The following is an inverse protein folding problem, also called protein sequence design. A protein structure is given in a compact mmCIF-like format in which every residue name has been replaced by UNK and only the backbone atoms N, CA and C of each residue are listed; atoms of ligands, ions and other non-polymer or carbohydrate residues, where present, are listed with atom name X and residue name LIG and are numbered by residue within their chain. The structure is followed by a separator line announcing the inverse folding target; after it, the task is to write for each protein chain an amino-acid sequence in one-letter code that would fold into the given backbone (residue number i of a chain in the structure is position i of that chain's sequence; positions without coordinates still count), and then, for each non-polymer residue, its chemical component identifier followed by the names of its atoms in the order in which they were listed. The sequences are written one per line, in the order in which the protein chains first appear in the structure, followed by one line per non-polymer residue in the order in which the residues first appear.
data_IF_348106688722
#
_entry.id   IF_348106688722
#
_cell.length_a   1.000
_cell.length_b   1.000
_cell.length_c   1.000
_cell.angle_alpha   90.00
_cell.angle_beta   90.00
_cell.angle_gamma   90.00
#
_symmetry.space_group_name_H-M   'P 1'
#
loop_
_entity.id
_entity.type
_entity.pdbx_description
1 polymer ?
#
# COMPACT_ATOMS: atom_id res chain seq x y z
N UNK A 1 22.91 -15.08 -8.41
CA UNK A 1 21.88 -14.60 -8.81
C UNK A 1 20.97 -13.76 -7.77
N UNK A 2 20.21 -12.71 -7.86
CA UNK A 2 19.92 -12.06 -7.09
C UNK A 2 18.71 -12.65 -6.13
N UNK A 3 18.28 -13.27 -4.70
CA UNK A 3 16.90 -13.70 -4.33
C UNK A 3 16.23 -13.04 -4.70
N UNK A 4 15.15 -13.40 -5.50
CA UNK A 4 13.61 -13.02 -4.86
C UNK A 4 12.98 -12.47 -3.51
N UNK A 5 13.20 -10.74 -3.85
CA UNK A 5 12.84 -10.35 -2.61
C UNK A 5 11.27 -11.31 -1.77
N UNK A 6 11.58 -11.20 -0.59
CA UNK A 6 10.59 -11.66 0.14
C UNK A 6 9.57 -10.34 0.29
N UNK A 7 8.60 -10.79 0.32
CA UNK A 7 6.97 -9.61 0.40
C UNK A 7 6.15 -10.33 1.25
N UNK A 8 6.13 -9.12 2.46
CA UNK A 8 5.28 -9.14 3.08
C UNK A 8 3.85 -8.41 2.82
N UNK A 9 2.64 -8.85 2.70
CA UNK A 9 1.09 -8.22 2.42
C UNK A 9 0.36 -7.94 3.33
N UNK A 10 -0.09 -6.63 3.86
CA UNK A 10 -1.17 -6.16 5.17
C UNK A 10 -2.39 -6.31 4.54
N UNK A 11 -3.33 -6.51 5.41
CA UNK A 11 -4.33 -6.63 5.37
C UNK A 11 -5.00 -7.41 4.27
N UNK A 12 -4.83 -8.57 4.17
CA UNK A 12 -4.48 -9.88 3.58
C UNK A 12 -6.04 -10.39 2.85
N UNK A 13 -6.61 -10.42 4.40
CA UNK A 13 -8.49 -10.52 3.48
C UNK A 13 -9.44 -9.70 2.65
N UNK A 14 -8.38 -8.78 2.69
CA UNK A 14 -8.89 -7.26 2.18
C UNK A 14 -8.96 -7.28 0.38
N UNK A 15 -9.30 -6.85 0.44
CA UNK A 15 -9.78 -6.74 -1.59
C UNK A 15 -8.24 -6.42 -2.22
N UNK A 16 -7.83 -5.34 -1.85
CA UNK A 16 -6.28 -4.85 -2.35
C UNK A 16 -5.35 -6.08 -1.72
N UNK A 17 -5.24 -6.53 -0.60
CA UNK A 17 -4.63 -7.52 0.04
C UNK A 17 -4.88 -8.59 -0.62
N UNK A 18 -5.54 -9.32 -0.86
CA UNK A 18 -5.82 -10.60 -1.93
C UNK A 18 -5.17 -10.17 -3.22
N UNK A 19 -5.62 -9.02 -4.06
CA UNK A 19 -5.33 -8.45 -5.42
C UNK A 19 -3.42 -8.46 -5.15
N UNK A 20 -3.27 -7.83 -4.19
CA UNK A 20 -1.58 -7.98 -4.03
C UNK A 20 -1.09 -9.30 -3.83
N UNK A 21 -1.49 -10.04 -2.83
CA UNK A 21 -1.15 -11.05 -2.69
C UNK A 21 -0.96 -12.98 -4.14
N UNK A 22 -1.91 -12.16 -4.95
CA UNK A 22 -2.43 -12.72 -5.95
C UNK A 22 -1.07 -12.87 -7.12
N UNK A 23 -0.69 -11.31 -7.17
CA UNK A 23 0.41 -10.91 -7.79
C UNK A 23 1.72 -11.23 -7.74
N UNK A 24 1.93 -11.44 -6.39
CA UNK A 24 3.36 -11.46 -5.73
C UNK A 24 3.35 -12.85 -5.98
N UNK A 25 2.38 -13.92 -5.78
CA UNK A 25 2.16 -15.21 -5.53
C UNK A 25 2.19 -15.79 -7.70
N UNK A 26 1.83 -14.78 -8.81
CA UNK A 26 2.27 -15.36 -9.85
C UNK A 26 3.65 -14.30 -10.43
N UNK A 27 4.66 -13.57 -9.56
CA UNK A 27 5.83 -12.97 -9.88
C UNK A 27 6.89 -13.92 -10.13
N UNK A 28 7.88 -14.27 -10.90
CA UNK A 28 8.66 -14.76 -11.09
C UNK A 28 10.04 -13.50 -10.51
N UNK A 29 9.56 -12.69 -9.99
CA UNK A 29 10.94 -11.57 -9.77
C UNK A 29 10.57 -11.28 -8.15
N UNK A 30 9.65 -11.80 -7.34
CA UNK A 30 9.38 -11.64 -5.95
C UNK A 30 8.78 -12.89 -5.26
N UNK A 31 8.65 -13.16 -3.97
CA UNK A 31 8.05 -13.91 -3.16
C UNK A 31 7.66 -13.25 -2.34
N UNK A 32 6.04 -14.20 -1.76
CA UNK A 32 5.43 -13.92 -0.94
C UNK A 32 6.42 -14.64 0.48
N UNK A 33 5.79 -14.11 1.90
CA UNK A 33 6.44 -14.45 2.69
C UNK A 33 6.34 -14.39 4.18
N UNK A 34 4.85 -13.79 3.73
CA UNK A 34 4.24 -13.31 4.93
C UNK A 34 2.38 -12.66 4.68
N UNK A 35 1.53 -13.01 5.38
CA UNK A 35 0.46 -12.19 5.53
C UNK A 35 0.33 -11.77 6.70
N UNK A 36 -0.25 -10.33 6.90
CA UNK A 36 -0.21 -9.74 8.20
C UNK A 36 -2.31 -9.61 7.99
N UNK A 37 -2.75 -9.84 9.08
CA UNK A 37 -4.71 -9.54 9.28
C UNK A 37 -4.81 -8.81 11.07
N UNK A 38 -5.94 -8.31 10.97
CA UNK A 38 -6.15 -8.30 12.37
C UNK A 38 -6.01 -8.66 13.33
N UNK A 39 -5.75 -7.97 14.51
CA UNK A 39 -5.74 -9.04 15.96
C UNK A 39 -7.72 -10.02 16.11
N UNK A 40 -7.50 -11.23 16.24
CA UNK A 40 -9.09 -11.66 15.97
C UNK A 40 -9.59 -12.08 15.39
N UNK A 41 -9.40 -11.84 13.35
CA UNK A 41 -9.70 -12.09 12.32
C UNK A 41 -9.34 -13.69 11.95
N UNK A 42 -10.56 -14.08 11.32
CA UNK A 42 -10.53 -15.46 11.44
C UNK A 42 -9.75 -16.14 10.75
N UNK A 43 -9.47 -15.66 9.78
CA UNK A 43 -7.22 -16.30 8.94
C UNK A 43 -6.70 -16.43 9.54
N UNK A 44 -6.30 -15.67 10.94
CA UNK A 44 -5.08 -15.62 11.85
C UNK A 44 -4.95 -16.65 11.81
N UNK A 45 -3.91 -17.45 12.18
CA UNK A 45 -3.21 -19.13 12.39
C UNK A 45 -3.73 -20.35 10.90
N UNK A 46 -4.60 -19.89 9.97
CA UNK A 46 -4.88 -20.70 9.17
C UNK A 46 -3.61 -20.48 7.74
N UNK A 47 -3.57 -20.73 6.88
CA UNK A 47 -2.84 -21.36 5.37
C UNK A 47 -3.82 -20.05 4.63
N UNK A 48 -2.79 -19.06 4.50
CA UNK A 48 -3.50 -18.37 3.44
C UNK A 48 -4.04 -18.52 2.14
N UNK A 49 -3.49 -19.78 1.45
CA UNK A 49 -4.05 -20.49 0.79
C UNK A 49 -6.07 -21.01 0.55
N UNK A 50 -5.92 -21.65 1.59
CA UNK A 50 -7.00 -22.24 2.63
C UNK A 50 -8.00 -21.37 2.67
N UNK A 51 -7.70 -20.23 3.36
CA UNK A 51 -8.50 -18.89 3.71
C UNK A 51 -8.99 -18.05 2.75
N UNK A 52 -8.25 -18.07 1.38
CA UNK A 52 -8.53 -17.84 0.42
C UNK A 52 -9.30 -18.15 -0.26
N UNK A 53 -9.44 -19.44 -0.20
CA UNK A 53 -10.42 -20.66 -0.96
C UNK A 53 -9.14 -21.09 -2.54
N UNK A 54 -8.37 -21.14 -1.70
CA UNK A 54 -7.28 -21.79 -2.75
C UNK A 54 -6.67 -22.77 -2.52
N UNK A 55 -5.60 -24.04 -3.20
CA UNK A 55 -4.84 -24.78 -2.39
C UNK A 55 -3.37 -23.89 -1.31
N UNK A 56 -3.28 -24.99 -0.41
CA UNK A 56 -2.57 -24.51 0.92
C UNK A 56 -1.36 -23.76 0.09
N UNK A 57 -0.74 -23.14 0.44
CA UNK A 57 0.06 -22.47 -0.21
C UNK A 57 1.93 -22.47 1.11
N UNK A 58 1.46 -22.92 2.49
CA UNK A 58 2.25 -22.66 3.62
C UNK A 58 2.70 -21.58 4.40
N UNK A 59 2.11 -20.49 3.81
CA UNK A 59 2.12 -18.88 4.55
C UNK A 59 1.05 -18.98 5.52
N UNK A 60 1.26 -18.93 6.74
CA UNK A 60 0.01 -18.82 7.62
C UNK A 60 0.17 -17.69 8.20
N UNK A 61 -1.39 -16.66 8.07
CA UNK A 61 -1.51 -15.49 8.53
C UNK A 61 -1.49 -15.57 9.80
N UNK A 62 -0.84 -14.13 9.95
CA UNK A 62 -0.64 -13.71 11.02
C UNK A 62 -1.23 -12.63 11.46
N UNK A 63 -1.13 -12.36 13.07
CA UNK A 63 -1.55 -10.56 13.83
C UNK A 63 -0.03 -10.49 14.06
N UNK A 64 0.90 -11.05 14.26
CA UNK A 64 1.98 -10.45 14.92
C UNK A 64 2.53 -9.70 13.68
N UNK A 65 2.54 -8.94 13.20
CA UNK A 65 3.52 -7.88 12.01
C UNK A 65 4.78 -7.70 12.43
N UNK A 66 5.62 -7.71 13.60
CA UNK A 66 6.91 -7.71 13.96
C UNK A 66 8.08 -9.16 13.76
N UNK A 67 7.22 -10.12 14.03
CA UNK A 67 7.36 -11.45 13.21
C UNK A 67 7.51 -11.61 11.75
N UNK A 68 6.10 -11.09 11.41
CA UNK A 68 6.17 -11.33 9.77
C UNK A 68 7.28 -9.87 8.91
N UNK A 69 7.48 -8.80 9.63
CA UNK A 69 8.83 -8.08 8.64
C UNK A 69 10.02 -8.41 8.80
N UNK A 70 10.23 -9.44 9.92
CA UNK A 70 11.55 -9.59 10.47
C UNK A 70 11.85 -10.56 9.33
N UNK A 71 11.45 -11.59 8.52
CA UNK A 71 11.76 -12.13 7.65
C UNK A 71 11.27 -11.54 5.96
N UNK A 72 11.22 -10.37 5.80
CA UNK A 72 10.62 -9.72 4.79
C UNK A 72 11.76 -8.07 4.18
N UNK A 73 11.63 -8.52 2.73
CA UNK A 73 12.87 -7.22 2.29
C UNK A 73 11.61 -6.08 1.71
N UNK A 74 10.47 -6.30 1.91
CA UNK A 74 9.49 -5.24 1.42
C UNK A 74 8.30 -5.72 2.43
N UNK A 75 7.27 -4.30 2.53
CA UNK A 75 6.03 -4.35 2.96
C UNK A 75 5.01 -3.98 2.07
N UNK A 76 3.65 -4.33 1.73
CA UNK A 76 3.10 -3.65 0.97
C UNK A 76 1.64 -3.51 2.23
N UNK A 77 1.66 -2.39 1.96
CA UNK A 77 0.51 -1.51 2.61
C UNK A 77 -0.48 -1.24 2.37
N UNK A 78 -1.77 -1.72 2.45
CA UNK A 78 -3.45 -0.82 1.97
C UNK A 78 -4.23 -0.76 3.04
N UNK A 79 -3.82 -0.38 4.13
CA UNK A 79 -4.74 -1.06 5.46
C UNK A 79 -5.45 0.69 5.77
N UNK A 80 -5.54 1.05 6.79
CA UNK A 80 -5.53 2.14 7.53
C UNK A 80 -4.56 2.72 8.35
N UNK A 81 -5.05 4.58 8.27
CA UNK A 81 -3.51 5.35 8.50
C UNK A 81 -3.15 5.03 9.77
N UNK A 82 -4.14 4.80 11.10
CA UNK A 82 -3.35 3.90 12.36
C UNK A 82 -2.12 2.92 12.01
N UNK A 83 -2.78 2.01 11.40
CA UNK A 83 -1.82 0.65 11.19
C UNK A 83 -1.00 0.98 10.40
N UNK A 84 -1.23 1.54 9.68
CA UNK A 84 -0.22 2.48 8.66
C UNK A 84 1.39 2.85 9.56
N UNK A 85 0.93 3.62 9.93
CA UNK A 85 2.20 4.51 11.20
C UNK A 85 2.48 3.44 11.81
N UNK A 86 1.55 2.56 12.86
CA UNK A 86 2.39 1.18 13.46
C UNK A 86 3.45 0.28 12.57
N UNK A 87 2.91 0.33 11.22
CA UNK A 87 4.17 -0.61 10.28
C UNK A 87 4.94 0.02 10.22
N UNK A 88 4.68 1.29 9.76
CA UNK A 88 6.26 2.26 9.06
C UNK A 88 7.12 1.83 10.43
N UNK A 89 6.75 1.99 11.70
CA UNK A 89 8.00 1.70 12.82
C UNK A 89 8.52 0.39 12.94
N UNK A 90 7.73 -0.42 12.28
CA UNK A 90 7.98 -2.22 12.27
C UNK A 90 8.80 -1.87 11.41
N UNK A 91 8.21 -1.44 10.05
CA UNK A 91 9.32 -2.07 8.58
C UNK A 91 10.82 -0.62 9.35
N UNK A 92 10.85 0.07 9.87
CA UNK A 92 12.33 0.46 10.21
C UNK A 92 13.12 0.13 11.30
N UNK A 93 12.35 -0.97 12.06
CA UNK A 93 13.13 -2.18 12.64
C UNK A 93 13.56 -3.47 12.06
N UNK A 94 12.90 -3.91 10.78
CA UNK A 94 13.19 -4.69 10.11
C UNK A 94 13.85 -3.85 9.38
N UNK A 95 14.34 -3.30 8.89
CA UNK A 95 14.86 -2.06 7.28
C UNK A 95 14.58 -3.00 6.03
N UNK A 96 13.27 -3.02 6.30
CA UNK A 96 12.71 -3.59 4.79
C UNK A 96 11.94 -2.48 4.52
N UNK A 97 11.58 -2.34 3.02
CA UNK A 97 10.76 -0.94 2.57
C UNK A 97 9.32 -1.45 2.87
N UNK A 98 9.38 -0.13 3.26
CA UNK A 98 7.35 -0.16 3.48
C UNK A 98 6.48 0.61 2.03
N UNK A 99 6.05 0.08 1.26
CA UNK A 99 5.22 0.42 0.44
C UNK A 99 4.07 0.62 0.59
N UNK A 100 3.40 2.15 1.38
CA UNK A 100 2.21 2.53 1.38
C UNK A 100 1.27 2.92 0.35
N UNK A 101 0.52 2.14 0.35
CA UNK A 101 -1.23 2.37 -0.77
C UNK A 101 -2.23 3.01 0.24
N UNK A 102 -2.20 3.31 1.43
CA UNK A 102 -3.13 3.65 2.46
C UNK A 102 -3.38 5.25 2.02
N UNK A 103 -4.96 5.35 1.86
CA UNK A 103 -4.95 6.57 1.74
C UNK A 103 -5.80 7.03 2.93
N UNK A 104 -5.88 8.61 2.96
CA UNK A 104 -6.83 9.47 4.10
C UNK A 104 -6.19 9.75 5.04
N UNK A 105 -4.72 9.54 5.18
CA UNK A 105 -3.85 10.46 6.27
C UNK A 105 -3.75 11.23 5.92
N UNK A 106 -3.78 12.51 7.25
CA UNK A 106 -3.45 13.37 7.48
C UNK A 106 -2.40 14.22 7.09
N UNK A 107 -1.80 15.40 6.95
CA UNK A 107 -0.68 15.70 6.88
C UNK A 107 0.39 15.37 8.17
N UNK A 108 -0.22 15.00 9.56
CA UNK A 108 0.58 15.08 10.68
C UNK A 108 0.40 13.68 10.81
N UNK A 109 -0.53 12.97 10.56
CA UNK A 109 0.09 11.49 10.20
C UNK A 109 0.93 10.91 8.57
N UNK A 110 0.88 11.75 7.84
CA UNK A 110 2.41 11.83 6.87
C UNK A 110 3.80 12.19 7.75
N UNK A 111 3.62 13.63 8.40
CA UNK A 111 4.64 13.91 9.29
C UNK A 111 5.16 13.27 10.23
N UNK A 112 4.43 12.13 10.80
CA UNK A 112 4.61 10.90 11.71
C UNK A 112 5.51 9.76 11.13
N UNK A 113 5.69 9.59 9.56
CA UNK A 113 6.45 8.46 9.20
C UNK A 113 7.80 8.92 8.87
N UNK A 114 8.32 10.32 9.15
CA UNK A 114 9.71 10.73 8.91
C UNK A 114 10.41 9.81 9.91
N UNK A 115 10.46 9.88 11.12
CA UNK A 115 11.29 8.81 12.06
C UNK A 115 11.28 7.49 11.40
N UNK A 116 10.37 6.74 10.46
CA UNK A 116 10.62 5.53 10.32
C UNK A 116 11.48 5.45 9.02
N UNK A 117 11.04 7.16 7.80
CA UNK A 117 12.15 6.85 6.71
C UNK A 117 13.31 7.08 6.70
N UNK A 118 13.75 7.45 8.34
CA UNK A 118 15.45 7.57 8.19
C UNK A 118 16.27 6.10 8.64
N UNK A 119 15.47 5.21 8.94
CA UNK A 119 16.06 3.85 9.29
C UNK A 119 15.44 2.81 7.97
N UNK A 120 14.22 3.15 7.06
CA UNK A 120 13.82 2.38 6.04
C UNK A 120 13.40 3.25 4.82
N UNK A 121 13.16 2.88 3.78
CA UNK A 121 12.53 3.27 2.08
C UNK A 121 11.21 3.29 2.73
N UNK A 122 10.59 4.47 2.56
CA UNK A 122 8.96 4.50 2.26
C UNK A 122 8.65 5.20 1.50
N UNK A 123 7.97 4.17 0.44
CA UNK A 123 7.29 4.41 -0.86
C UNK A 123 5.62 5.08 -1.23
N UNK A 124 5.40 5.97 -0.96
CA UNK A 124 4.51 6.77 -0.78
C UNK A 124 3.67 7.31 -2.04
N UNK A 125 2.06 6.84 -2.28
CA UNK A 125 1.31 7.45 -3.92
C UNK A 125 0.29 7.81 -3.22
N UNK A 126 -0.33 8.43 -3.79
CA UNK A 126 -1.97 8.59 -3.39
C UNK A 126 -2.57 7.45 -4.44
N UNK A 127 -2.24 7.10 -5.56
CA UNK A 127 -2.49 6.14 -6.25
C UNK A 127 -1.40 5.73 -6.99
N UNK A 128 -0.99 4.14 -6.78
CA UNK A 128 -0.38 3.54 -7.61
C UNK A 128 -0.51 2.81 -8.93
N UNK A 129 -1.06 3.38 -9.86
CA UNK A 129 -1.96 2.91 -10.56
C UNK A 129 -0.85 3.67 -12.24
N UNK A 130 -0.06 2.84 -12.87
CA UNK A 130 0.88 3.54 -14.12
C UNK A 130 -0.08 4.52 -14.39
N UNK A 131 -0.86 4.24 -15.11
CA UNK A 131 -1.49 4.67 -16.01
C UNK A 131 -2.11 6.64 -15.06
N UNK A 132 -2.77 6.04 -13.85
CA UNK A 132 -3.16 7.54 -13.49
C UNK A 132 -1.56 8.42 -13.37
N UNK A 133 -0.66 7.83 -12.87
CA UNK A 133 0.37 8.70 -12.51
C UNK A 133 1.11 9.27 -13.73
N UNK A 134 0.43 8.91 -14.83
CA UNK A 134 1.42 9.09 -16.31
C UNK A 134 0.10 10.32 -16.75
N UNK A 135 -1.39 10.25 -16.39
CA UNK A 135 -2.50 11.07 -16.63
C UNK A 135 -2.18 11.94 -15.98
N UNK A 136 -1.66 12.01 -14.39
CA UNK A 136 -1.36 12.97 -13.57
C UNK A 136 -0.37 13.93 -14.11
N UNK A 137 1.05 13.54 -14.82
CA UNK A 137 2.01 14.09 -14.95
C UNK A 137 1.54 14.88 -16.72
N UNK A 138 0.52 14.10 -17.66
CA UNK A 138 0.31 14.98 -18.83
C UNK A 138 -0.41 16.14 -18.38
N UNK A 139 -1.90 15.65 -17.42
CA UNK A 139 -2.18 17.17 -16.94
C UNK A 139 -1.71 18.65 -16.52
N UNK A 140 -0.74 18.22 -15.24
CA UNK A 140 0.01 19.28 -14.72
C UNK A 140 0.98 19.74 -15.75
N UNK A 141 1.71 19.02 -17.38
CA UNK A 141 2.23 19.42 -18.31
C UNK A 141 0.87 20.61 -19.17
N UNK A 142 -0.14 20.06 -19.56
CA UNK A 142 -1.01 20.69 -20.33
C UNK A 142 -1.46 22.04 -19.52
N UNK A 143 -1.35 21.70 -18.33
CA UNK A 143 -1.53 23.15 -17.15
C UNK A 143 -1.15 24.30 -17.05
N UNK A 144 0.28 23.67 -17.41
CA UNK A 144 1.67 24.66 -17.31
C UNK A 144 1.73 25.20 -18.69
N UNK A 145 1.16 24.86 -19.72
CA UNK A 145 1.12 25.42 -20.85
C UNK A 145 0.12 25.95 -21.47
N UNK A 146 -0.96 26.39 -20.52
CA UNK A 146 -2.48 27.02 -20.39
C UNK A 146 -1.95 28.30 -19.76
N UNK A 147 -2.51 29.33 -20.25
CA UNK A 147 -2.67 30.90 -19.81
C UNK A 147 -3.46 31.12 -18.38
N UNK A 148 -3.65 32.25 -18.00
CA UNK A 148 -4.47 32.54 -17.21
C UNK A 148 -5.71 32.42 -17.66
N UNK A 149 -6.15 32.59 -18.51
CA UNK A 149 -7.68 32.48 -19.55
C UNK A 149 -8.15 31.76 -19.19
N UNK A 150 -7.66 30.16 -18.21
CA UNK A 150 -8.06 29.38 -18.62
C UNK A 150 -8.50 28.44 -16.87
N UNK A 151 -9.79 28.45 -17.00
CA UNK A 151 -10.26 27.71 -15.38
C UNK A 151 -10.07 26.26 -15.40
N UNK A 152 -9.59 25.72 -14.23
CA UNK A 152 -9.64 24.39 -14.05
C UNK A 152 -10.10 23.54 -12.88
N UNK A 153 -11.11 23.22 -13.44
CA UNK A 153 -11.91 21.82 -12.41
C UNK A 153 -11.66 20.32 -12.43
N UNK A 154 -11.92 20.26 -11.24
CA UNK A 154 -11.58 18.59 -10.78
C UNK A 154 -12.72 18.08 -10.42
N UNK A 155 -13.48 16.75 -11.11
CA UNK A 155 -14.61 16.56 -10.85
C UNK A 155 -14.37 14.77 -10.82
N UNK A 156 -14.83 14.27 -9.52
CA UNK A 156 -14.50 12.59 -9.48
C UNK A 156 -15.78 12.15 -8.77
N UNK A 157 -15.99 10.88 -9.10
CA UNK A 157 -17.01 9.74 -8.86
C UNK A 157 -16.68 8.38 -8.53
N UNK A 158 -16.82 8.28 -7.71
CA UNK A 158 -16.61 6.78 -6.82
C UNK A 158 -17.51 5.75 -6.64
N UNK A 159 -17.29 4.65 -6.36
CA UNK A 159 -18.68 3.42 -6.12
C UNK A 159 -18.93 4.30 -4.34
N UNK A 160 -20.36 3.81 -3.85
CA UNK A 160 -20.64 4.21 -3.06
C UNK A 160 -19.67 3.73 -1.60
N UNK A 161 -18.60 2.77 -1.56
CA UNK A 161 -17.88 2.03 -0.48
C UNK A 161 -16.47 2.84 -0.48
N UNK A 162 -16.53 3.94 -0.55
CA UNK A 162 -15.04 4.87 -0.75
C UNK A 162 -15.50 5.90 0.35
N UNK A 163 -14.47 5.90 1.33
CA UNK A 163 -14.73 6.47 2.79
C UNK A 163 -13.87 7.73 2.75
N UNK A 164 -12.54 8.16 1.86
CA UNK A 164 -11.80 9.16 1.83
C UNK A 164 -12.90 10.06 0.60
N UNK A 165 -12.96 11.58 0.92
CA UNK A 165 -13.41 12.27 0.06
C UNK A 165 -12.79 13.76 0.17
N UNK A 166 -11.87 14.47 -0.70
CA UNK A 166 -11.24 13.77 -2.04
C UNK A 166 -10.43 12.75 -2.35
N UNK A 167 -10.76 11.80 -3.15
CA UNK A 167 -9.57 11.13 -2.97
C UNK A 167 -8.19 11.25 -3.15
N UNK A 168 -7.46 10.45 -2.89
CA UNK A 168 -6.03 10.74 -2.78
C UNK A 168 -5.86 10.96 -4.32
N UNK A 169 -6.11 10.88 -5.43
CA UNK A 169 -6.10 10.97 -6.51
C UNK A 169 -6.28 12.23 -6.97
N UNK A 170 -7.60 12.95 -6.40
CA UNK A 170 -7.93 14.15 -7.03
C UNK A 170 -7.08 15.19 -5.85
N UNK A 171 -6.65 15.08 -4.93
CA UNK A 171 -5.87 15.71 -3.60
C UNK A 171 -4.25 15.83 -5.03
N UNK A 172 -4.15 14.48 -5.68
CA UNK A 172 -2.57 14.62 -6.49
C UNK A 172 -2.43 15.69 -7.50
N UNK A 173 -4.07 15.98 -7.92
CA UNK A 173 -4.15 16.92 -9.46
C UNK A 173 -4.36 18.24 -8.73
N UNK A 174 -4.93 18.73 -7.39
CA UNK A 174 -4.85 19.89 -7.01
C UNK A 174 -3.36 20.15 -6.71
N UNK A 175 -2.98 19.66 -5.99
CA UNK A 175 -1.56 20.21 -5.50
C UNK A 175 -0.17 20.20 -6.64
N UNK A 176 -0.45 20.25 -7.57
CA UNK A 176 0.34 20.29 -8.67
C UNK A 176 -0.29 21.50 -10.05
#
# INVERSE_FOLDING_TARGET
MAKNPGITVTGASGRMGQMLIKEVLSSDNARLVGAVEQVGHPWVGEDLGEASGTSANGIIVTDDPLQAFANSQAIIDFTAPKATIEFAALAAQARAVHVIGTTGMSDDEILSLEPASRHAVIVRAGNMSLGVNLLTKLAEKVSAALDEDFDIEIIESHHRHKVDAPSGTALMWVKR
#
